data_IF_589287294096
#
_entry.id   IF_589287294096
#
_cell.length_a   1.000
_cell.length_b   1.000
_cell.length_c   1.000
_cell.angle_alpha   90.00
_cell.angle_beta   90.00
_cell.angle_gamma   90.00
#
_symmetry.space_group_name_H-M   'P 1'
#
loop_
_entity.id
_entity.type
_entity.pdbx_description
1 polymer ?
#
# COMPACT_ATOMS: atom_id res chain seq x y z
N UNK A 1 -13.41 -24.60 -29.80
CA UNK A 1 -14.31 -24.08 -30.02
C UNK A 1 -14.77 -22.78 -29.93
N UNK A 2 -13.87 -21.87 -30.81
CA UNK A 2 -13.72 -20.19 -31.00
C UNK A 2 -15.42 -19.74 -31.51
N UNK A 3 -15.98 -18.61 -30.18
CA UNK A 3 -16.87 -18.04 -30.64
C UNK A 3 -16.49 -16.60 -30.35
N UNK A 4 -16.44 -15.63 -31.51
CA UNK A 4 -16.52 -14.36 -32.16
C UNK A 4 -17.21 -13.49 -31.36
N UNK A 5 -16.22 -12.26 -31.39
CA UNK A 5 -16.56 -11.19 -31.24
C UNK A 5 -17.57 -10.67 -31.36
N UNK A 6 -18.00 -9.72 -30.39
CA UNK A 6 -18.62 -7.99 -30.66
C UNK A 6 -18.85 -7.04 -29.41
N UNK A 7 -18.00 -6.14 -29.72
CA UNK A 7 -17.52 -4.55 -29.83
C UNK A 7 -19.23 -4.67 -30.21
N UNK A 8 -19.74 -3.48 -28.97
CA UNK A 8 -20.30 -2.71 -28.84
C UNK A 8 -20.52 -1.81 -28.70
N UNK A 9 -19.88 -0.64 -29.00
CA UNK A 9 -19.10 1.24 -29.05
C UNK A 9 -20.71 1.68 -29.25
N UNK A 10 -20.89 2.25 -27.93
CA UNK A 10 -22.28 3.28 -27.31
C UNK A 10 -21.68 4.30 -27.58
N UNK A 11 -21.68 5.17 -28.44
CA UNK A 11 -21.35 7.09 -28.97
C UNK A 11 -22.19 7.93 -27.91
N UNK A 12 -22.27 8.42 -26.95
CA UNK A 12 -23.04 9.44 -26.34
C UNK A 12 -22.40 10.77 -26.24
N UNK A 13 -23.51 11.48 -26.77
CA UNK A 13 -23.27 12.59 -27.40
C UNK A 13 -22.50 13.56 -25.68
N UNK A 14 -21.65 14.88 -26.86
CA UNK A 14 -22.06 15.78 -26.04
C UNK A 14 -22.39 17.41 -26.04
N UNK A 15 -23.07 17.35 -25.02
CA UNK A 15 -24.03 18.16 -25.32
C UNK A 15 -23.03 19.54 -24.64
N UNK A 16 -22.61 20.56 -25.39
CA UNK A 16 -21.90 21.59 -25.11
C UNK A 16 -23.06 22.92 -24.45
N UNK A 17 -23.35 23.02 -23.39
CA UNK A 17 -23.59 24.21 -23.06
C UNK A 17 -23.07 25.32 -22.84
N UNK A 18 -23.19 26.55 -23.64
CA UNK A 18 -22.60 27.71 -23.56
C UNK A 18 -23.08 28.60 -22.31
N UNK A 19 -22.66 30.12 -22.34
CA UNK A 19 -22.91 31.23 -21.92
C UNK A 19 -23.43 31.68 -20.11
N UNK A 20 -22.93 32.27 -19.71
CA UNK A 20 -22.43 33.89 -19.80
C UNK A 20 -22.06 34.45 -18.67
N UNK A 21 -21.26 35.47 -18.74
CA UNK A 21 -20.10 36.32 -17.78
C UNK A 21 -20.30 36.92 -16.28
N UNK A 22 -20.03 37.12 -15.47
CA UNK A 22 -19.94 37.92 -14.85
C UNK A 22 -20.82 38.38 -13.62
N UNK A 23 -20.47 38.93 -12.36
CA UNK A 23 -20.23 40.12 -11.77
C UNK A 23 -19.45 40.14 -10.78
N UNK A 24 -18.58 40.63 -10.12
CA UNK A 24 -17.66 40.98 -9.00
C UNK A 24 -18.69 41.64 -8.16
N UNK A 25 -17.95 41.16 -6.96
CA UNK A 25 -18.76 42.38 -5.69
C UNK A 25 -17.46 42.12 -4.61
N UNK A 26 -16.62 42.82 -4.47
CA UNK A 26 -15.89 43.07 -3.26
C UNK A 26 -16.52 43.42 -2.11
N UNK A 27 -16.63 42.59 -1.48
CA UNK A 27 -17.45 43.06 0.30
C UNK A 27 -15.37 43.12 1.41
N UNK A 28 -15.33 43.83 1.39
CA UNK A 28 -14.12 43.81 2.66
C UNK A 28 -14.72 43.77 4.13
N UNK A 29 -15.18 42.52 4.40
CA UNK A 29 -15.16 42.65 5.91
C UNK A 29 -14.49 41.98 6.97
N UNK A 30 -13.14 42.58 7.36
CA UNK A 30 -12.11 42.36 8.34
C UNK A 30 -13.02 41.95 9.63
N UNK A 31 -12.76 40.92 10.23
CA UNK A 31 -13.29 40.24 11.47
C UNK A 31 -11.89 39.63 11.84
N UNK A 32 -11.17 39.73 12.48
CA UNK A 32 -10.26 39.21 13.08
C UNK A 32 -10.88 38.41 14.53
N UNK A 33 -10.93 36.93 13.67
CA UNK A 33 -11.32 35.71 14.44
C UNK A 33 -10.06 34.69 14.81
N UNK A 34 -9.12 34.78 15.80
CA UNK A 34 -8.06 33.94 16.02
C UNK A 34 -8.95 32.40 16.70
N UNK A 35 -9.17 32.08 16.38
CA UNK A 35 -9.71 30.80 16.42
C UNK A 35 -8.50 29.61 15.38
N UNK A 36 -7.67 28.67 15.86
CA UNK A 36 -7.05 27.38 15.89
C UNK A 36 -7.87 27.14 14.47
N UNK A 37 -7.28 27.18 13.23
CA UNK A 37 -8.20 26.46 12.34
C UNK A 37 -8.10 25.21 12.11
N UNK A 38 -8.54 24.49 13.17
CA UNK A 38 -8.28 23.43 12.71
C UNK A 38 -8.83 22.60 11.49
N UNK A 39 -7.62 22.17 10.55
CA UNK A 39 -8.06 21.81 9.45
C UNK A 39 -7.74 20.29 9.90
N UNK A 40 -9.77 20.00 9.59
CA UNK A 40 -10.12 18.97 9.50
C UNK A 40 -9.48 18.03 8.28
N UNK A 41 -8.31 17.51 8.04
CA UNK A 41 -7.62 16.29 7.18
C UNK A 41 -9.24 15.61 7.12
N UNK A 42 -9.94 15.28 6.48
CA UNK A 42 -10.74 14.26 6.35
C UNK A 42 -10.07 13.32 5.85
N UNK A 43 -10.25 12.42 6.37
CA UNK A 43 -8.99 11.30 6.08
C UNK A 43 -10.01 10.51 4.99
N UNK A 44 -9.92 10.58 3.50
CA UNK A 44 -10.37 9.78 2.65
C UNK A 44 -10.39 7.65 3.45
N UNK A 45 -9.30 7.61 3.85
CA UNK A 45 -8.93 6.29 4.38
C UNK A 45 -10.09 5.59 4.45
N UNK A 46 -10.51 4.15 3.77
CA UNK A 46 -11.39 3.10 3.60
C UNK A 46 -10.26 2.36 4.79
N UNK A 47 -11.12 1.61 5.41
CA UNK A 47 -10.92 -0.01 6.10
C UNK A 47 -10.71 -0.77 5.02
N UNK A 48 -10.50 -1.72 4.94
CA UNK A 48 -10.21 -2.89 3.90
C UNK A 48 -10.95 -3.87 4.45
N UNK A 49 -11.95 -4.12 3.55
CA UNK A 49 -13.26 -4.82 2.77
C UNK A 49 -12.68 -6.27 3.51
N UNK A 50 -13.30 -6.95 4.75
CA UNK A 50 -12.98 -8.26 5.31
C UNK A 50 -13.09 -9.59 4.80
N UNK A 51 -13.95 -9.11 2.92
CA UNK A 51 -13.89 -10.10 1.83
C UNK A 51 -12.42 -10.37 1.44
N UNK A 52 -12.46 -8.96 1.07
CA UNK A 52 -11.24 -8.77 0.09
C UNK A 52 -9.93 -9.24 1.10
N UNK A 53 -9.55 -9.22 2.23
CA UNK A 53 -8.92 -9.83 2.86
C UNK A 53 -9.27 -11.56 3.07
N UNK A 54 -10.69 -12.20 3.17
CA UNK A 54 -10.37 -13.31 3.31
C UNK A 54 -9.94 -13.51 1.67
N UNK A 55 -10.35 -13.13 0.94
CA UNK A 55 -9.93 -13.55 -0.48
C UNK A 55 -8.13 -13.24 -1.20
N UNK A 56 -8.03 -12.61 -0.30
CA UNK A 56 -6.25 -12.84 -0.28
C UNK A 56 -5.71 -13.70 0.53
N UNK A 57 -5.95 -14.20 1.83
CA UNK A 57 -5.69 -15.17 2.69
C UNK A 57 -5.95 -16.54 1.55
N UNK A 58 -7.02 -16.64 0.82
CA UNK A 58 -7.16 -17.87 -0.33
C UNK A 58 -6.60 -17.69 -0.71
N UNK A 59 -6.02 -16.89 -1.81
CA UNK A 59 -5.48 -16.72 -3.08
C UNK A 59 -3.91 -16.82 -2.58
N UNK A 60 -3.14 -16.27 -1.42
CA UNK A 60 -1.86 -16.72 -0.41
C UNK A 60 -1.45 -17.85 -0.47
N UNK A 61 -2.92 -18.39 0.55
CA UNK A 61 -2.44 -20.16 0.57
C UNK A 61 -2.43 -21.03 -0.88
N UNK A 62 -3.08 -20.66 -1.62
CA UNK A 62 -3.21 -21.55 -2.82
C UNK A 62 -2.20 -20.98 -4.11
N UNK A 63 -1.13 -19.80 -3.77
CA UNK A 63 0.07 -19.72 -4.42
C UNK A 63 0.97 -19.63 -4.03
N UNK A 64 1.39 -19.64 -2.52
CA UNK A 64 2.80 -19.38 -1.55
C UNK A 64 2.79 -20.50 -0.47
N UNK A 65 1.66 -21.09 -0.45
CA UNK A 65 1.42 -22.32 0.36
C UNK A 65 1.75 -21.64 1.97
N UNK A 66 1.27 -20.64 2.24
CA UNK A 66 0.79 -19.72 3.07
C UNK A 66 -0.42 -20.39 3.68
N UNK A 67 0.30 -20.24 5.70
CA UNK A 67 -1.16 -21.25 6.62
C UNK A 67 -2.28 -20.06 6.33
N UNK A 68 -3.53 -20.72 5.56
CA UNK A 68 -5.16 -20.15 5.79
C UNK A 68 -5.53 -19.75 6.84
N UNK A 69 -5.16 -19.03 7.80
CA UNK A 69 -5.33 -18.37 9.17
C UNK A 69 -6.70 -17.38 8.98
N UNK A 70 -7.58 -17.32 9.93
CA UNK A 70 -9.08 -16.77 9.95
C UNK A 70 -8.90 -15.43 10.51
N UNK A 71 -7.84 -15.34 11.37
CA UNK A 71 -7.36 -14.44 12.22
C UNK A 71 -6.81 -12.97 11.48
N UNK A 72 -7.60 -11.93 11.41
CA UNK A 72 -7.48 -10.73 10.64
C UNK A 72 -6.76 -9.96 11.38
N UNK A 73 -5.83 -9.10 10.69
CA UNK A 73 -5.34 -7.79 11.17
C UNK A 73 -6.28 -6.58 11.28
N UNK A 74 -5.50 -5.89 12.17
CA UNK A 74 -6.28 -4.39 12.59
C UNK A 74 -5.72 -3.87 11.28
N UNK A 75 -6.09 -2.94 11.05
CA UNK A 75 -5.99 -1.74 9.75
C UNK A 75 -5.80 -0.24 10.53
N UNK A 76 -4.83 0.42 10.41
CA UNK A 76 -5.03 1.82 11.07
C UNK A 76 -4.42 3.00 10.18
N UNK A 77 -4.60 3.78 10.12
CA UNK A 77 -3.78 5.18 9.21
C UNK A 77 -3.20 5.59 9.77
N UNK A 78 -2.19 6.44 9.21
CA UNK A 78 -1.05 7.33 9.65
C UNK A 78 -0.51 8.33 8.66
N UNK A 79 0.74 9.20 8.83
CA UNK A 79 1.03 9.90 8.04
C UNK A 79 2.47 9.30 6.72
N UNK A 80 2.04 9.31 5.79
CA UNK A 80 3.15 8.60 5.17
C UNK A 80 5.04 9.47 5.61
N UNK A 81 4.88 10.91 6.01
CA UNK A 81 5.60 10.90 6.92
C UNK A 81 6.29 10.35 8.19
N UNK A 82 5.21 9.72 9.40
CA UNK A 82 5.30 8.91 10.27
C UNK A 82 5.35 7.36 9.81
N UNK A 83 5.02 6.60 8.66
CA UNK A 83 5.40 5.23 7.79
C UNK A 83 7.00 5.46 7.53
N UNK A 84 7.17 6.38 7.06
CA UNK A 84 8.79 6.94 6.59
C UNK A 84 9.42 6.89 8.31
N UNK A 85 9.35 7.12 9.13
CA UNK A 85 9.82 7.63 10.35
C UNK A 85 10.19 5.83 11.06
N UNK A 86 8.74 5.48 10.92
CA UNK A 86 8.65 4.07 11.81
C UNK A 86 9.32 2.86 11.19
N UNK A 87 9.64 2.88 9.30
CA UNK A 87 10.66 2.24 9.28
C UNK A 87 11.91 2.77 8.89
N UNK A 88 12.45 3.56 9.29
CA UNK A 88 13.50 4.16 9.46
C UNK A 88 13.96 3.48 11.14
N UNK A 89 13.22 3.63 12.02
CA UNK A 89 13.95 2.88 13.47
C UNK A 89 13.64 1.73 13.19
N UNK A 90 12.37 0.89 12.50
CA UNK A 90 13.28 -0.71 12.53
C UNK A 90 14.20 -1.06 11.83
N UNK A 91 14.27 -0.45 10.43
CA UNK A 91 15.81 -0.70 10.42
C UNK A 91 17.09 0.04 10.78
N UNK A 92 17.21 1.01 11.54
CA UNK A 92 18.03 1.49 12.61
C UNK A 92 18.34 0.63 13.83
N UNK A 93 17.33 -0.35 14.36
CA UNK A 93 17.03 -1.19 15.23
C UNK A 93 17.48 -2.26 14.99
N UNK A 94 17.61 -2.85 13.61
CA UNK A 94 18.15 -4.18 12.68
C UNK A 94 19.20 -3.67 12.48
N UNK A 95 20.31 -2.47 12.69
CA UNK A 95 21.07 -2.29 11.74
C UNK A 95 22.34 -1.57 12.72
N UNK A 96 21.87 -2.15 13.96
CA UNK A 96 23.35 -2.60 14.86
C UNK A 96 25.06 -2.46 14.56
N UNK A 97 25.02 -3.00 13.18
CA UNK A 97 26.05 -3.34 12.66
C UNK A 97 26.87 -2.78 10.75
N UNK A 98 26.01 -1.73 10.43
CA UNK A 98 26.52 -1.13 8.82
C UNK A 98 26.93 0.08 8.90
N UNK A 99 27.92 0.63 8.54
CA UNK A 99 28.54 1.54 8.67
C UNK A 99 28.05 2.64 7.43
N UNK A 100 28.03 4.08 7.84
CA UNK A 100 27.27 5.06 6.72
C UNK A 100 28.04 4.99 5.76
N UNK A 101 26.61 4.27 4.48
CA UNK A 101 26.67 5.20 3.50
C UNK A 101 25.55 5.27 3.08
N UNK A 102 25.53 6.94 2.94
CA UNK A 102 23.93 7.63 3.18
C UNK A 102 23.15 8.14 1.72
N UNK A 103 22.78 6.80 0.86
CA UNK A 103 22.10 6.95 -0.09
C UNK A 103 21.18 4.91 -0.35
N UNK A 104 20.63 4.85 0.57
CA UNK A 104 20.09 4.04 0.18
C UNK A 104 18.65 5.47 -0.32
N UNK A 105 18.12 5.08 -1.65
CA UNK A 105 17.32 6.59 -2.13
C UNK A 105 16.18 5.87 -1.06
N UNK A 106 15.35 7.39 -0.74
CA UNK A 106 14.16 6.74 0.19
C UNK A 106 13.37 6.40 -0.51
N UNK A 107 12.75 5.24 -0.99
CA UNK A 107 11.86 4.75 -1.51
C UNK A 107 10.86 4.78 -0.33
N UNK A 108 9.60 5.14 -1.23
CA UNK A 108 8.06 5.62 -0.43
C UNK A 108 7.81 4.15 0.39
N UNK A 109 7.70 4.43 1.61
CA UNK A 109 6.88 3.31 2.24
C UNK A 109 5.54 3.45 2.29
N UNK A 110 4.87 2.68 1.56
CA UNK A 110 3.65 2.27 1.25
C UNK A 110 2.56 2.05 2.26
N UNK A 111 3.47 1.12 3.01
CA UNK A 111 2.62 0.31 3.75
C UNK A 111 3.99 -0.36 5.25
N UNK A 112 3.25 -0.71 6.22
CA UNK A 112 4.00 -1.39 7.26
C UNK A 112 3.02 -2.32 8.48
N UNK A 113 3.82 -3.83 8.42
CA UNK A 113 2.95 -4.66 9.44
C UNK A 113 3.63 -4.56 10.72
N UNK A 114 2.85 -4.13 11.86
CA UNK A 114 3.83 -4.17 13.40
C UNK A 114 3.01 -5.93 14.00
N UNK A 115 4.56 -6.46 14.34
CA UNK A 115 4.36 -8.24 14.26
C UNK A 115 3.79 -8.16 16.12
N UNK A 116 4.09 -6.69 16.44
CA UNK A 116 3.42 -6.65 17.88
C UNK A 116 2.19 -6.83 18.31
N UNK A 117 1.40 -5.93 17.49
CA UNK A 117 -0.15 -5.44 17.45
C UNK A 117 -0.81 -6.43 16.15
N UNK A 118 -0.03 -6.80 15.18
CA UNK A 118 -0.58 -7.45 14.25
C UNK A 118 -1.94 -6.36 13.53
N UNK A 119 -0.96 -5.31 13.43
CA UNK A 119 -1.59 -4.56 12.81
C UNK A 119 -0.92 -3.92 11.47
N UNK A 120 -1.81 -3.39 10.33
CA UNK A 120 -1.32 -3.11 8.86
C UNK A 120 -1.25 -1.00 9.30
N UNK A 121 -0.51 -0.88 8.96
CA UNK A 121 -0.56 0.41 9.09
C UNK A 121 -0.50 0.71 7.26
N UNK A 122 -1.26 1.43 7.18
CA UNK A 122 -1.44 2.47 5.45
C UNK A 122 -1.30 3.71 6.05
N UNK A 123 -1.08 4.71 4.72
CA UNK A 123 -1.13 5.75 4.53
C UNK A 123 -2.55 6.35 4.84
N UNK A 124 -2.56 7.98 5.00
CA UNK A 124 -4.08 8.24 5.63
C UNK A 124 -5.56 8.65 4.47
N UNK A 125 -4.77 8.30 3.20
CA UNK A 125 -5.09 8.94 1.80
C UNK A 125 -5.41 7.12 1.16
N UNK A 126 -4.93 6.33 1.76
CA UNK A 126 -5.29 5.03 1.41
C UNK A 126 -7.03 4.96 1.16
N UNK A 127 -7.14 4.00 -0.56
CA UNK A 127 -8.61 4.03 -1.03
C UNK A 127 -8.85 2.78 -1.30
N UNK A 128 -7.66 1.86 -1.38
CA UNK A 128 -7.81 0.04 -1.32
C UNK A 128 -8.53 -0.34 -2.73
N UNK A 129 -8.89 0.73 -3.51
CA UNK A 129 -9.62 0.33 -5.12
C UNK A 129 -9.13 -0.20 -6.14
N UNK A 130 -7.85 0.23 -6.30
CA UNK A 130 -6.64 0.16 -7.33
C UNK A 130 -5.81 -1.51 -7.01
N UNK A 131 -5.76 -2.19 -8.13
CA UNK A 131 -4.96 -3.16 -8.09
C UNK A 131 -3.53 -3.25 -7.16
N UNK A 132 -3.08 -1.77 -7.51
CA UNK A 132 -1.66 -1.37 -7.33
C UNK A 132 -2.42 -1.27 -5.50
N UNK A 133 -2.87 -0.43 -4.72
CA UNK A 133 -3.38 -0.42 -3.24
C UNK A 133 -3.31 -1.93 -3.17
N UNK A 134 -4.16 -2.84 -3.88
CA UNK A 134 -4.54 -4.16 -3.30
C UNK A 134 -3.05 -4.81 -3.40
N UNK A 135 -2.72 -3.95 -3.94
CA UNK A 135 -1.15 -5.59 -3.66
C UNK A 135 -0.62 -4.81 -2.20
N UNK A 136 -0.48 -3.48 -1.94
CA UNK A 136 -0.30 -3.66 -0.65
C UNK A 136 -0.41 -4.33 0.38
N UNK A 137 -1.87 -4.64 0.81
CA UNK A 137 -2.23 -5.53 1.24
C UNK A 137 -1.61 -6.76 1.49
N UNK A 138 -1.56 -7.38 -0.08
CA UNK A 138 -1.24 -8.94 -0.12
C UNK A 138 0.09 -8.87 0.48
N UNK A 139 1.24 -7.83 0.07
CA UNK A 139 2.22 -7.55 0.65
C UNK A 139 2.86 -7.77 2.07
N UNK A 140 1.78 -7.19 2.92
CA UNK A 140 1.64 -6.69 4.64
C UNK A 140 0.75 -8.23 5.27
N UNK A 141 -0.34 -8.77 4.07
CA UNK A 141 -0.93 -9.93 4.03
C UNK A 141 0.18 -11.56 4.40
N UNK A 142 1.17 -11.31 3.95
CA UNK A 142 2.35 -11.75 3.64
C UNK A 142 3.13 -12.47 5.57
N UNK A 143 2.91 -11.11 5.54
CA UNK A 143 3.98 -10.80 7.11
C UNK A 143 2.74 -11.24 8.20
N UNK A 144 1.46 -11.05 8.20
CA UNK A 144 0.53 -11.52 8.62
C UNK A 144 0.38 -12.46 9.21
N UNK A 145 0.33 -13.64 8.38
CA UNK A 145 0.31 -15.22 7.70
C UNK A 145 1.88 -15.41 8.53
N UNK A 146 3.02 -14.93 8.01
CA UNK A 146 3.88 -15.79 8.76
C UNK A 146 4.21 -15.58 10.26
N UNK A 147 3.20 -14.36 10.70
CA UNK A 147 3.83 -14.24 12.01
C UNK A 147 2.86 -15.01 12.56
N UNK A 148 1.82 -15.21 12.28
CA UNK A 148 0.36 -16.27 13.28
C UNK A 148 1.12 -17.38 12.90
N UNK A 149 1.32 -17.76 11.43
CA UNK A 149 1.74 -19.40 11.30
C UNK A 149 3.32 -19.75 11.75
N UNK A 150 3.91 -18.58 12.57
CA UNK A 150 5.69 -18.56 13.62
C UNK A 150 6.44 -19.12 12.70
N UNK A 151 6.14 -18.82 11.18
CA UNK A 151 7.07 -19.53 9.99
C UNK A 151 8.40 -18.82 10.76
N UNK A 152 9.75 -19.59 9.98
CA UNK A 152 11.03 -19.10 10.83
C UNK A 152 11.79 -18.70 9.82
N UNK A 153 12.18 -17.84 9.67
CA UNK A 153 13.48 -16.97 8.70
C UNK A 153 15.21 -17.46 9.11
N UNK A 154 15.42 -17.61 8.39
CA UNK A 154 17.24 -17.18 8.62
C UNK A 154 17.51 -15.99 9.09
N UNK A 155 17.10 -15.07 8.44
CA UNK A 155 17.44 -13.59 9.50
C UNK A 155 16.31 -12.97 9.03
N UNK A 156 15.98 -11.53 9.80
CA UNK A 156 14.77 -10.87 9.39
C UNK A 156 14.13 -10.17 8.49
N UNK A 157 15.38 -10.22 7.37
CA UNK A 157 15.20 -9.88 5.80
C UNK A 157 14.66 -10.87 4.95
N UNK A 158 15.11 -12.47 5.25
CA UNK A 158 14.19 -13.17 4.38
C UNK A 158 12.64 -13.52 4.46
N UNK A 159 12.02 -13.20 5.79
CA UNK A 159 10.45 -12.45 5.23
C UNK A 159 10.01 -12.09 4.12
N UNK A 160 10.98 -10.88 3.69
CA UNK A 160 10.54 -10.11 2.58
C UNK A 160 10.53 -10.30 1.34
N UNK A 161 11.44 -11.81 0.72
CA UNK A 161 11.09 -12.57 -0.59
C UNK A 161 9.97 -13.02 -0.99
N UNK A 162 9.28 -13.45 0.17
CA UNK A 162 7.19 -13.84 -0.23
C UNK A 162 6.64 -12.89 -0.43
N UNK A 163 6.95 -11.45 0.51
CA UNK A 163 6.11 -10.92 -0.07
C UNK A 163 6.25 -9.85 -0.80
N UNK A 164 7.45 -9.75 -1.24
CA UNK A 164 7.58 -9.16 -2.59
C UNK A 164 7.43 -10.04 -4.14
N UNK A 165 7.23 -11.44 -3.79
CA UNK A 165 6.95 -12.38 -5.05
C UNK A 165 5.51 -12.37 -5.06
N UNK A 166 4.82 -12.26 -3.96
CA UNK A 166 2.88 -12.48 -3.85
C UNK A 166 2.66 -11.04 -4.43
N UNK A 167 3.54 -10.11 -4.04
CA UNK A 167 2.55 -8.46 -4.71
C UNK A 167 3.41 -8.58 -6.03
N UNK A 168 3.98 -9.07 -6.75
CA UNK A 168 4.32 -9.15 -8.26
C UNK A 168 3.24 -9.41 -9.01
N UNK A 169 2.92 -11.43 -8.40
CA UNK A 169 1.96 -11.97 -8.87
C UNK A 169 0.96 -11.63 -8.91
N UNK A 170 0.90 -10.83 -7.97
CA UNK A 170 -1.08 -10.25 -7.96
C UNK A 170 -0.91 -8.75 -8.76
N UNK A 171 0.11 -8.51 -8.80
CA UNK A 171 -0.06 -6.88 -9.81
C UNK A 171 -0.19 -7.54 -11.60
N UNK A 172 0.93 -8.71 -11.62
CA UNK A 172 1.18 -9.12 -13.24
C UNK A 172 -0.30 -9.55 -13.35
N UNK A 173 -1.41 -10.28 -12.69
CA UNK A 173 -3.03 -10.45 -13.12
C UNK A 173 -3.71 -9.43 -13.70
N UNK A 174 -3.24 -8.31 -13.66
CA UNK A 174 -3.54 -6.89 -14.00
C UNK A 174 -2.66 -6.11 -15.09
N UNK A 175 -1.63 -6.70 -15.57
CA UNK A 175 -0.78 -6.19 -16.51
C UNK A 175 0.29 -5.19 -16.09
N UNK A 176 0.35 -5.37 -14.72
CA UNK A 176 1.07 -4.50 -13.69
C UNK A 176 2.29 -5.17 -13.11
N UNK A 177 3.52 -4.56 -13.01
CA UNK A 177 4.86 -4.94 -12.52
C UNK A 177 5.51 -3.81 -10.71
N UNK A 178 5.95 -4.56 -10.01
CA UNK A 178 6.92 -3.67 -9.11
C UNK A 178 7.44 -2.74 -9.44
N UNK A 179 8.31 -2.41 -10.52
CA UNK A 179 8.97 -1.23 -10.62
C UNK A 179 8.43 -0.71 -11.33
N UNK A 180 7.37 -0.85 -11.94
CA UNK A 180 6.85 0.81 -13.04
C UNK A 180 6.49 1.36 -11.33
N UNK A 181 4.76 0.19 -10.41
CA UNK A 181 3.96 0.71 -9.35
C UNK A 181 4.95 1.39 -8.36
N UNK A 182 6.09 1.10 -8.23
CA UNK A 182 6.43 0.90 -6.64
C UNK A 182 8.00 1.26 -6.95
N UNK A 183 8.34 1.49 -8.34
CA UNK A 183 10.46 1.29 -8.18
C UNK A 183 11.18 0.16 -7.63
N UNK A 184 10.45 -0.78 -7.53
CA UNK A 184 10.61 -2.50 -6.85
C UNK A 184 11.35 -3.06 -8.32
N UNK A 185 12.59 -2.80 -8.52
CA UNK A 185 12.89 -3.98 -9.60
C UNK A 185 13.38 -5.84 -8.63
N UNK A 186 13.62 -6.03 -9.25
CA UNK A 186 13.86 -8.15 -8.68
C UNK A 186 15.51 -8.03 -8.17
N UNK A 187 16.22 -7.17 -8.19
CA UNK A 187 17.78 -6.68 -7.92
C UNK A 187 17.16 -6.40 -6.23
N UNK A 188 17.05 -5.04 -6.62
CA UNK A 188 15.95 -4.58 -5.20
C UNK A 188 15.33 -5.61 -4.22
N UNK A 189 14.37 -6.26 -5.03
CA UNK A 189 13.93 -7.80 -4.20
C UNK A 189 15.12 -8.43 -3.68
N UNK A 190 15.86 -9.03 -4.46
CA UNK A 190 17.04 -9.50 -4.18
C UNK A 190 17.96 -8.72 -2.84
N UNK A 191 18.14 -7.75 -2.96
CA UNK A 191 19.13 -6.90 -1.81
C UNK A 191 18.22 -7.05 -0.85
N UNK A 192 17.13 -6.18 -0.44
CA UNK A 192 16.15 -6.52 0.35
C UNK A 192 15.41 -7.59 1.26
N UNK A 193 15.81 -8.66 0.29
CA UNK A 193 15.41 -10.00 1.11
C UNK A 193 16.44 -10.68 1.71
N UNK A 194 18.09 -10.33 1.40
CA UNK A 194 19.27 -10.83 1.34
C UNK A 194 19.59 -11.23 3.27
N UNK A 195 20.34 -12.09 3.55
CA UNK A 195 20.83 -11.89 5.05
C UNK A 195 22.39 -11.83 4.70
N UNK A 196 22.68 -10.90 5.64
CA UNK A 196 23.74 -9.98 5.48
C UNK A 196 24.29 -10.90 7.01
N UNK A 197 25.78 -11.50 6.64
CA UNK A 197 26.48 -12.54 7.97
C UNK A 197 27.67 -11.90 8.38
#
# INVERSE_FOLDING_TARGET
MFKQFLLVAVVACVTLATSSRAHSEYALERSASTGPRSVLLHSDAVQPPEDLLNDIVAWLSSNFGLPAIKDRPAAEFTSRMELARLRARDLASSQSFIGNDGQVDQREVVALYDTNTSTILLPDDWVGASPTDQSVLVHEMVHHLQNLGKLKFECPRAREKTAYLAQAKWLEQFGLSLEKEFAVDMFTVLISSACLY
#
